data_IF_128964576806
#
_entry.id   IF_128964576806
#
_cell.length_a   1.000
_cell.length_b   1.000
_cell.length_c   1.000
_cell.angle_alpha   90.00
_cell.angle_beta   90.00
_cell.angle_gamma   90.00
#
_symmetry.space_group_name_H-M   'P 1'
#
loop_
_entity.id
_entity.type
_entity.pdbx_description
1 polymer ?
#
# COMPACT_ATOMS: atom_id res chain seq x y z
N UNK A 1 38.33 -12.47 -25.57
CA UNK A 1 37.90 -10.74 -25.33
C UNK A 1 36.57 -11.00 -25.59
N UNK A 2 35.59 -11.26 -24.60
CA UNK A 2 34.29 -11.10 -24.58
C UNK A 2 33.97 -9.61 -24.69
N UNK A 3 32.95 -8.85 -25.37
CA UNK A 3 32.34 -7.99 -25.88
C UNK A 3 31.56 -7.37 -24.81
N UNK A 4 31.61 -6.87 -23.85
CA UNK A 4 30.77 -6.41 -22.67
C UNK A 4 29.98 -4.80 -22.79
N UNK A 5 30.16 -4.59 -24.15
CA UNK A 5 29.78 -2.87 -24.53
C UNK A 5 28.32 -2.45 -25.02
N UNK A 6 27.22 -3.57 -25.04
CA UNK A 6 25.86 -3.50 -25.87
C UNK A 6 24.69 -3.61 -24.84
N UNK A 7 24.93 -3.52 -23.37
CA UNK A 7 23.87 -3.51 -22.39
C UNK A 7 23.34 -2.27 -22.25
N UNK A 8 24.38 -1.29 -22.49
CA UNK A 8 24.71 -0.30 -21.16
C UNK A 8 23.16 1.17 -22.55
N UNK A 9 23.18 0.87 -23.40
CA UNK A 9 22.38 1.72 -23.99
C UNK A 9 20.64 1.87 -23.16
N UNK A 10 20.24 0.53 -23.07
CA UNK A 10 18.69 0.54 -22.36
C UNK A 10 18.39 0.92 -21.30
N UNK A 11 19.45 1.10 -20.42
CA UNK A 11 19.56 1.58 -19.17
C UNK A 11 19.44 2.73 -18.86
N UNK A 12 20.29 3.32 -19.49
CA UNK A 12 20.09 4.74 -19.60
C UNK A 12 19.18 5.51 -20.61
N UNK A 13 18.13 4.94 -20.99
CA UNK A 13 16.62 5.33 -21.62
C UNK A 13 15.87 5.02 -20.58
N UNK A 14 15.86 3.85 -19.56
CA UNK A 14 14.79 3.86 -18.88
C UNK A 14 15.36 4.83 -17.59
N UNK A 15 16.13 5.15 -17.33
CA UNK A 15 17.28 5.95 -16.60
C UNK A 15 16.43 7.49 -16.83
N UNK A 16 16.53 7.98 -18.01
CA UNK A 16 16.28 9.04 -19.19
C UNK A 16 14.68 9.14 -18.64
N UNK A 17 14.03 8.23 -18.80
CA UNK A 17 12.47 8.01 -19.52
C UNK A 17 11.86 7.90 -17.61
N UNK A 18 12.23 7.09 -16.62
CA UNK A 18 12.28 8.02 -15.03
C UNK A 18 12.42 8.99 -15.03
N UNK A 19 13.63 9.62 -15.69
CA UNK A 19 14.44 11.23 -15.00
C UNK A 19 12.51 12.14 -15.57
N UNK A 20 12.58 11.93 -16.83
CA UNK A 20 11.57 12.71 -17.72
C UNK A 20 10.08 12.37 -16.97
N UNK A 21 9.39 11.04 -16.42
CA UNK A 21 7.99 11.03 -15.68
C UNK A 21 8.50 11.73 -14.24
N UNK A 22 9.45 11.72 -13.65
CA UNK A 22 9.56 12.04 -11.93
C UNK A 22 9.85 13.96 -12.12
N UNK A 23 10.17 14.98 -13.73
CA UNK A 23 10.31 15.90 -13.90
C UNK A 23 8.89 16.32 -14.41
N UNK A 24 8.35 15.49 -15.42
CA UNK A 24 6.84 15.99 -15.83
C UNK A 24 5.44 15.57 -15.15
N UNK A 25 5.59 14.55 -14.39
CA UNK A 25 3.99 14.53 -13.86
C UNK A 25 4.79 14.62 -12.08
N UNK A 26 4.08 15.77 -11.88
CA UNK A 26 3.65 16.39 -10.83
C UNK A 26 2.66 16.16 -9.61
N UNK A 27 2.71 14.93 -9.37
CA UNK A 27 1.72 13.97 -8.39
C UNK A 27 1.36 14.69 -7.43
N UNK A 28 1.74 16.04 -6.94
CA UNK A 28 0.95 16.76 -6.09
C UNK A 28 0.29 17.45 -7.12
N UNK A 29 0.17 17.75 -7.94
CA UNK A 29 -0.78 18.97 -8.83
C UNK A 29 -2.04 17.96 -9.04
N UNK A 30 -1.83 17.03 -9.28
CA UNK A 30 -3.32 15.68 -9.56
C UNK A 30 -4.22 16.48 -9.22
N UNK A 31 -5.46 15.97 -9.71
CA UNK A 31 -6.65 16.14 -9.25
C UNK A 31 -7.10 14.89 -8.11
N UNK A 32 -7.91 15.32 -7.39
CA UNK A 32 -8.08 14.26 -6.54
C UNK A 32 -8.41 12.79 -6.87
N UNK A 33 -8.95 12.71 -7.90
CA UNK A 33 -9.48 11.48 -9.04
C UNK A 33 -8.40 10.61 -8.94
N UNK A 34 -7.21 11.45 -9.41
CA UNK A 34 -6.15 10.71 -10.00
C UNK A 34 -5.15 10.33 -8.88
N UNK A 35 -5.36 10.75 -7.77
CA UNK A 35 -4.76 10.29 -6.37
C UNK A 35 -5.21 9.26 -6.10
N UNK A 36 -6.31 8.78 -6.11
CA UNK A 36 -7.62 8.27 -6.11
C UNK A 36 -7.27 6.88 -6.76
N UNK A 37 -6.82 6.92 -7.98
CA UNK A 37 -7.05 5.99 -8.50
C UNK A 37 -5.58 5.44 -8.24
N UNK A 38 -4.69 6.04 -7.91
CA UNK A 38 -3.65 5.78 -7.67
C UNK A 38 -3.34 4.67 -6.21
N UNK A 39 -3.80 4.93 -5.58
CA UNK A 39 -4.10 4.58 -4.10
C UNK A 39 -4.88 2.96 -4.59
N UNK A 40 -6.01 3.56 -5.26
CA UNK A 40 -6.98 1.74 -5.72
C UNK A 40 -5.93 0.90 -6.39
N UNK A 41 -5.63 1.62 -7.38
CA UNK A 41 -4.30 0.67 -7.92
C UNK A 41 -3.34 0.02 -7.10
N UNK A 42 -2.56 0.45 -5.93
CA UNK A 42 -1.96 0.41 -5.26
C UNK A 42 -2.44 -0.75 -4.34
N UNK A 43 -4.06 -0.66 -3.66
CA UNK A 43 -4.31 -1.51 -3.03
C UNK A 43 -4.73 -2.98 -3.99
N UNK A 44 -5.40 -2.60 -5.07
CA UNK A 44 -5.30 -3.81 -5.69
C UNK A 44 -4.37 -4.70 -6.37
N UNK A 45 -2.99 -4.21 -6.55
CA UNK A 45 -1.60 -4.89 -7.09
C UNK A 45 -1.94 -5.65 -6.04
N UNK A 46 -1.54 -5.02 -4.64
CA UNK A 46 -1.18 -5.38 -3.03
C UNK A 46 -2.04 -6.62 -2.81
N UNK A 47 -3.72 -6.58 -3.06
CA UNK A 47 -4.46 -7.90 -2.72
C UNK A 47 -4.05 -8.97 -3.91
N UNK A 48 -3.78 -8.51 -5.38
CA UNK A 48 -3.30 -10.00 -5.85
C UNK A 48 -1.90 -10.17 -5.72
N UNK A 49 -0.83 -9.81 -4.52
CA UNK A 49 0.18 -10.20 -4.00
C UNK A 49 -0.41 -11.17 -3.27
N UNK A 50 -1.10 -10.88 -1.93
CA UNK A 50 -2.05 -11.88 -0.94
C UNK A 50 -2.44 -12.92 -1.97
N UNK A 51 -3.25 -12.58 -2.87
CA UNK A 51 -4.21 -14.11 -3.35
C UNK A 51 -2.63 -14.97 -3.80
N UNK A 52 -1.80 -14.70 -4.70
CA UNK A 52 -1.15 -15.33 -5.32
C UNK A 52 -0.36 -15.68 -3.76
N UNK A 53 -0.24 -15.85 -2.98
CA UNK A 53 1.04 -15.75 -1.78
C UNK A 53 -0.27 -16.83 -1.12
N UNK A 54 -1.21 -16.46 -1.20
CA UNK A 54 -2.02 -17.37 0.00
C UNK A 54 -2.39 -18.65 -1.14
N UNK A 55 -3.19 -18.85 -2.57
CA UNK A 55 -2.82 -20.27 -3.47
C UNK A 55 -1.21 -20.57 -3.35
N UNK A 56 -0.24 -20.18 -3.63
CA UNK A 56 1.10 -21.03 -2.98
C UNK A 56 1.24 -21.54 -1.93
N UNK A 57 0.98 -20.60 -1.41
CA UNK A 57 1.18 -21.36 0.42
C UNK A 57 0.46 -22.46 0.79
N UNK A 58 -0.73 -22.58 0.28
CA UNK A 58 -2.03 -23.45 0.68
C UNK A 58 -1.74 -24.97 -0.20
N UNK A 59 -1.33 -24.78 -1.74
CA UNK A 59 -1.05 -25.71 -3.00
C UNK A 59 0.27 -26.38 -3.04
N UNK A 60 1.54 -25.95 -1.95
CA UNK A 60 2.48 -26.05 -1.61
C UNK A 60 2.75 -27.90 -0.63
N UNK A 61 3.06 -28.87 -0.80
CA UNK A 61 3.09 -29.80 0.00
C UNK A 61 3.97 -29.56 1.57
N UNK A 62 5.04 -28.68 0.91
CA UNK A 62 5.90 -27.75 2.46
C UNK A 62 5.38 -27.19 3.22
N UNK A 63 4.24 -26.34 2.30
CA UNK A 63 3.80 -25.07 3.19
C UNK A 63 2.46 -25.43 3.87
N UNK A 64 1.97 -25.74 3.00
CA UNK A 64 0.58 -26.30 3.10
C UNK A 64 -0.03 -26.43 5.04
N UNK A 65 0.64 -27.69 5.70
CA UNK A 65 0.76 -27.43 7.22
C UNK A 65 0.83 -26.11 7.79
N UNK A 66 1.04 -25.10 7.43
CA UNK A 66 0.99 -23.76 7.94
C UNK A 66 0.05 -23.31 7.90
N UNK A 67 -0.90 -23.52 6.74
CA UNK A 67 -2.10 -22.66 6.42
C UNK A 67 -3.35 -23.36 7.24
N UNK A 68 -4.06 -22.75 7.65
CA UNK A 68 -5.38 -23.15 8.30
C UNK A 68 -6.22 -23.83 7.44
N UNK A 69 -6.70 -24.96 7.05
CA UNK A 69 -7.44 -25.07 6.06
C UNK A 69 -8.73 -24.99 6.59
N UNK A 70 -9.27 -24.34 7.46
CA UNK A 70 -10.28 -24.00 7.90
C UNK A 70 -11.10 -22.82 7.44
N UNK A 71 -10.13 -21.71 7.59
CA UNK A 71 -10.01 -20.33 7.14
C UNK A 71 -9.88 -19.90 5.74
N UNK A 72 -8.97 -20.84 4.84
CA UNK A 72 -8.30 -20.78 3.77
C UNK A 72 -9.33 -20.34 2.82
N UNK A 73 -10.31 -20.77 2.73
CA UNK A 73 -11.19 -20.28 2.05
C UNK A 73 -11.90 -19.44 1.99
N UNK A 74 -12.28 -18.54 3.08
CA UNK A 74 -13.26 -17.30 3.47
C UNK A 74 -11.67 -16.45 3.41
N UNK A 75 -11.03 -16.45 3.72
CA UNK A 75 -9.24 -15.01 3.60
C UNK A 75 -9.36 -15.20 1.57
N UNK A 76 -9.09 -16.73 1.10
CA UNK A 76 -8.87 -16.12 -0.28
C UNK A 76 -10.36 -15.20 -0.88
N UNK A 77 -11.53 -16.23 -0.60
CA UNK A 77 -12.66 -15.15 -1.25
C UNK A 77 -12.90 -13.81 -0.28
N UNK A 78 -12.60 -13.09 0.37
CA UNK A 78 -12.25 -11.99 0.91
C UNK A 78 -11.30 -11.32 0.15
N UNK A 79 -10.08 -11.84 -0.45
CA UNK A 79 -9.12 -11.04 -1.10
C UNK A 79 -9.06 -11.14 -2.48
N UNK A 80 -10.11 -12.32 -3.29
CA UNK A 80 -10.48 -11.90 -4.44
C UNK A 80 -11.39 -10.78 -4.61
N UNK A 81 -12.48 -10.99 -3.84
CA UNK A 81 -13.77 -9.83 -3.37
C UNK A 81 -13.41 -8.73 -3.36
N UNK A 82 -11.76 -8.05 -2.47
CA UNK A 82 -11.38 -6.80 -2.09
C UNK A 82 -10.84 -6.27 -3.65
N UNK A 83 -9.88 -7.40 -4.26
CA UNK A 83 -8.77 -6.91 -5.70
C UNK A 83 -10.16 -6.86 -6.45
N UNK A 84 -11.38 -7.44 -6.67
CA UNK A 84 -12.21 -6.96 -7.80
C UNK A 84 -12.70 -5.48 -7.55
N UNK A 85 -13.14 -5.46 -6.43
CA UNK A 85 -13.94 -4.09 -5.71
C UNK A 85 -12.65 -3.22 -6.35
N UNK A 86 -11.70 -3.02 -5.65
CA UNK A 86 -10.66 -1.83 -6.50
C UNK A 86 -10.66 -1.85 -7.70
N UNK A 87 -10.26 -2.51 -8.49
CA UNK A 87 -10.77 -2.60 -10.18
C UNK A 87 -11.71 -1.92 -10.58
N UNK A 88 -13.43 -2.47 -9.94
CA UNK A 88 -14.41 -1.86 -10.42
C UNK A 88 -14.53 -0.03 -9.57
N UNK A 89 -13.98 0.36 -8.77
CA UNK A 89 -13.73 1.57 -8.34
C UNK A 89 -12.61 2.45 -8.75
N UNK A 90 -11.73 1.56 -9.64
CA UNK A 90 -10.81 2.52 -10.39
C UNK A 90 -11.67 2.65 -11.91
N UNK A 91 -12.28 1.68 -12.51
CA UNK A 91 -13.77 2.04 -13.44
C UNK A 91 -14.38 3.22 -13.19
N UNK A 92 -14.96 2.78 -11.79
CA UNK A 92 -15.95 4.24 -11.36
C UNK A 92 -15.47 5.46 -11.26
N UNK A 93 -13.92 5.50 -11.16
CA UNK A 93 -13.16 6.60 -10.98
C UNK A 93 -12.89 7.39 -12.27
N UNK A 94 -12.29 6.76 -13.60
CA UNK A 94 -12.60 6.66 -14.50
C UNK A 94 -13.67 7.26 -15.06
N UNK A 95 -14.82 6.98 -14.89
CA UNK A 95 -16.32 7.34 -16.09
C UNK A 95 -16.46 8.22 -15.16
N UNK A 96 -16.41 8.75 -14.21
CA UNK A 96 -16.99 9.64 -13.38
C UNK A 96 -16.43 10.59 -13.16
N UNK A 97 -14.71 10.67 -13.43
CA UNK A 97 -14.00 11.93 -13.11
C UNK A 97 -14.37 13.09 -13.64
N UNK A 98 -15.22 13.78 -14.49
CA UNK A 98 -15.45 15.01 -14.73
C UNK A 98 -16.82 15.66 -14.00
N UNK A 99 -17.12 14.58 -12.56
CA UNK A 99 -18.50 15.06 -11.70
C UNK A 99 -17.52 15.70 -10.11
N UNK A 100 -18.16 16.71 -10.19
CA UNK A 100 -17.57 17.72 -8.89
C UNK A 100 -17.85 17.15 -8.22
N UNK A 101 -19.25 16.34 -7.66
CA UNK A 101 -19.69 15.71 -6.06
C UNK A 101 -18.44 14.61 -6.01
N UNK A 102 -18.52 13.68 -6.75
CA UNK A 102 -17.57 12.64 -7.19
C UNK A 102 -16.46 12.72 -6.83
N UNK A 103 -15.69 13.97 -7.32
CA UNK A 103 -13.96 14.29 -6.87
C UNK A 103 -14.23 14.47 -5.47
N UNK A 104 -15.07 15.49 -5.00
CA UNK A 104 -15.17 15.56 -3.17
C UNK A 104 -15.28 14.55 -2.63
N UNK A 105 -16.12 13.52 -3.01
CA UNK A 105 -16.43 11.95 -1.64
C UNK A 105 -15.40 10.87 -2.24
N UNK A 106 -15.18 10.86 -3.19
CA UNK A 106 -14.65 9.22 -3.90
C UNK A 106 -13.36 9.39 -3.01
N UNK A 107 -12.41 10.28 -2.78
CA UNK A 107 -11.25 10.23 -1.93
C UNK A 107 -11.11 9.60 -0.76
N UNK A 108 -12.51 9.84 0.46
CA UNK A 108 -12.95 9.05 1.52
C UNK A 108 -13.11 7.75 1.37
N UNK A 109 -14.30 7.41 0.01
CA UNK A 109 -14.49 6.25 0.41
C UNK A 109 -13.52 5.53 -0.56
N UNK A 110 -12.14 6.08 -1.30
CA UNK A 110 -11.29 4.71 -1.31
C UNK A 110 -10.07 4.87 -0.44
N UNK A 111 -9.76 5.97 0.28
CA UNK A 111 -9.31 5.91 1.64
C UNK A 111 -9.46 5.15 2.92
N UNK A 112 -10.69 4.95 2.96
CA UNK A 112 -11.59 4.38 3.98
C UNK A 112 -11.52 2.57 3.45
N UNK A 113 -11.96 2.68 1.97
CA UNK A 113 -11.81 1.40 1.70
C UNK A 113 -10.72 0.60 1.43
N UNK A 114 -9.60 1.27 1.41
CA UNK A 114 -8.19 0.89 1.49
C UNK A 114 -7.64 0.93 2.82
N UNK A 115 -7.91 1.50 3.96
CA UNK A 115 -8.07 1.43 5.20
C UNK A 115 -8.26 0.02 5.67
N UNK A 116 -9.54 -0.07 5.42
CA UNK A 116 -10.48 -1.29 6.11
C UNK A 116 -9.70 -2.66 6.03
N UNK A 117 -9.59 -2.89 4.37
CA UNK A 117 -9.10 -3.89 3.47
C UNK A 117 -7.86 -4.05 4.24
N UNK A 118 -6.86 -3.19 4.68
CA UNK A 118 -5.41 -3.23 4.66
C UNK A 118 -5.33 -3.69 6.63
N UNK A 119 -6.61 -3.07 7.25
CA UNK A 119 -6.92 -3.90 9.04
C UNK A 119 -6.83 -4.82 8.72
N UNK A 120 -8.05 -5.11 7.82
CA UNK A 120 -8.87 -6.98 8.00
C UNK A 120 -7.06 -7.91 7.11
N UNK A 121 -6.37 -7.49 6.51
CA UNK A 121 -5.32 -8.56 6.03
C UNK A 121 -4.32 -8.53 7.05
N UNK A 122 -4.40 -7.55 8.11
CA UNK A 122 -3.01 -7.56 8.99
C UNK A 122 -4.14 -7.90 9.70
N UNK A 123 -5.04 -8.25 10.62
CA UNK A 123 -6.11 -9.64 11.18
C UNK A 123 -5.60 -10.50 10.86
N UNK A 124 -5.58 -11.03 9.47
CA UNK A 124 -5.76 -12.70 9.12
C UNK A 124 -4.57 -12.91 9.58
N UNK A 125 -2.98 -12.00 9.39
CA UNK A 125 -1.71 -12.31 9.18
C UNK A 125 -1.09 -11.93 11.40
N UNK A 126 -1.63 -11.45 11.67
CA UNK A 126 -1.83 -10.88 13.24
C UNK A 126 -1.57 -9.37 13.04
N UNK A 127 -1.83 -8.86 14.27
CA UNK A 127 -2.80 -7.42 14.20
C UNK A 127 -1.12 -7.01 14.80
N UNK A 128 -0.34 -7.56 15.40
CA UNK A 128 0.43 -6.95 16.66
C UNK A 128 1.88 -7.31 16.06
N UNK A 129 1.72 -7.90 14.54
CA UNK A 129 2.75 -8.61 14.02
C UNK A 129 3.95 -7.27 13.46
N UNK A 130 4.59 -7.35 12.97
CA UNK A 130 5.65 -6.18 12.54
C UNK A 130 5.30 -5.47 11.32
N UNK A 131 4.93 -6.32 10.33
CA UNK A 131 4.72 -5.61 9.14
C UNK A 131 3.26 -5.14 8.79
N UNK A 132 2.41 -5.91 9.79
CA UNK A 132 1.00 -5.21 9.88
C UNK A 132 1.08 -3.23 10.47
N UNK A 133 2.18 -3.54 11.67
CA UNK A 133 2.29 -2.48 12.32
C UNK A 133 2.89 -1.30 11.19
N UNK A 134 4.10 -1.54 10.70
CA UNK A 134 4.63 -1.01 9.49
C UNK A 134 4.32 -0.15 8.76
N UNK A 135 2.94 -1.50 7.68
CA UNK A 135 2.38 -1.27 6.86
C UNK A 135 1.38 -0.22 7.01
N UNK A 136 0.71 -0.24 8.00
CA UNK A 136 -0.01 0.51 8.72
C UNK A 136 0.45 2.03 8.82
N UNK A 137 1.47 2.16 9.51
CA UNK A 137 1.97 3.74 9.44
C UNK A 137 2.33 4.38 8.11
N UNK A 138 3.12 3.01 7.22
CA UNK A 138 3.59 3.28 5.58
C UNK A 138 2.20 4.23 5.18
N UNK A 139 1.17 3.48 5.18
CA UNK A 139 0.40 3.78 4.16
C UNK A 139 -0.71 4.98 4.82
N UNK A 140 -0.43 5.60 6.10
CA UNK A 140 -0.76 6.88 6.55
C UNK A 140 0.14 7.98 6.08
N UNK A 141 1.14 7.56 6.25
CA UNK A 141 2.50 8.80 6.40
C UNK A 141 2.57 9.01 4.66
N UNK A 142 2.55 8.05 3.84
CA UNK A 142 2.12 8.61 2.09
C UNK A 142 0.56 9.36 2.28
N UNK A 143 -0.47 8.58 2.68
CA UNK A 143 -1.34 9.32 2.78
C UNK A 143 -1.71 10.46 3.18
N UNK A 144 -0.91 11.02 3.86
CA UNK A 144 -0.63 12.59 5.02
C UNK A 144 0.16 13.52 3.56
N UNK A 145 0.77 12.69 2.44
CA UNK A 145 1.61 14.07 1.57
C UNK A 145 0.74 13.67 0.02
N UNK A 146 -0.47 12.99 0.02
CA UNK A 146 -1.04 12.88 -0.85
C UNK A 146 -2.13 13.96 -1.18
N UNK A 147 -3.03 13.32 0.56
CA UNK A 147 -4.31 14.36 0.40
C UNK A 147 -4.22 15.12 1.81
N UNK A 148 -5.42 15.62 1.52
CA UNK A 148 -5.44 16.63 2.65
C UNK A 148 -5.61 16.14 4.35
N UNK A 149 -5.00 16.38 5.46
CA UNK A 149 -5.31 15.85 6.49
C UNK A 149 -6.86 15.31 6.99
N UNK A 150 -8.22 16.28 6.48
CA UNK A 150 -9.44 15.66 6.68
C UNK A 150 -10.01 14.38 6.21
N UNK A 151 -8.95 13.85 5.27
CA UNK A 151 -9.61 12.75 4.32
C UNK A 151 -8.85 11.51 5.19
N UNK A 152 -7.50 11.80 5.42
CA UNK A 152 -6.72 10.94 6.07
C UNK A 152 -7.07 10.31 7.33
N UNK A 153 -7.31 11.62 8.49
CA UNK A 153 -8.08 11.42 9.88
C UNK A 153 -9.46 10.86 9.98
N UNK A 154 -10.29 10.99 8.71
CA UNK A 154 -11.24 10.06 8.86
C UNK A 154 -11.45 8.66 8.87
N UNK A 155 -10.44 8.22 8.35
CA UNK A 155 -10.23 7.46 7.98
C UNK A 155 -8.86 6.45 9.36
N UNK A 156 -7.76 7.13 9.29
CA UNK A 156 -6.83 6.77 10.47
C UNK A 156 -7.46 6.56 11.54
N UNK A 157 -7.95 7.59 12.23
CA UNK A 157 -8.39 7.88 13.75
C UNK A 157 -9.45 6.49 14.06
N UNK A 158 -10.86 6.40 13.35
CA UNK A 158 -11.27 5.37 13.44
C UNK A 158 -10.52 3.87 13.28
N UNK A 159 -9.55 3.73 12.31
CA UNK A 159 -8.82 2.66 11.73
C UNK A 159 -7.86 2.68 13.02
N UNK A 160 -7.11 3.56 13.96
CA UNK A 160 -6.47 3.13 14.75
C UNK A 160 -7.15 2.66 16.10
N UNK A 161 -8.39 2.96 16.36
CA UNK A 161 -8.68 2.63 17.55
C UNK A 161 -9.81 0.92 16.71
N UNK A 162 -9.98 0.92 15.71
CA UNK A 162 -10.33 -0.59 15.60
C UNK A 162 -8.85 -1.52 15.70
N UNK A 163 -7.93 -1.29 15.54
CA UNK A 163 -6.57 -1.88 15.54
C UNK A 163 -6.18 -2.29 16.59
N UNK A 164 -6.14 -0.60 17.44
CA UNK A 164 -6.04 -1.35 19.23
C UNK A 164 -7.08 -2.16 19.85
N UNK A 165 -7.91 -1.88 19.30
CA UNK A 165 -9.06 -3.23 20.06
C UNK A 165 -9.20 -4.65 19.69
N UNK A 166 -8.41 -4.50 18.44
CA UNK A 166 -8.21 -5.92 17.91
C UNK A 166 -7.23 -6.69 18.83
N UNK A 167 -6.32 -5.52 19.07
CA UNK A 167 -4.90 -6.25 19.63
C UNK A 167 -5.54 -6.66 20.78
N UNK A 168 -6.28 -5.84 21.71
CA UNK A 168 -6.25 -6.21 23.09
C UNK A 168 -7.19 -6.84 23.42
N UNK A 169 -8.01 -7.11 21.81
CA UNK A 169 -9.27 -9.13 22.22
C UNK A 169 -7.97 -9.76 21.97
N UNK A 170 -7.53 -9.45 20.98
CA UNK A 170 -6.32 -10.91 20.67
C UNK A 170 -5.47 -10.94 22.46
N UNK A 171 -4.85 -10.14 22.70
CA UNK A 171 -4.38 -10.62 23.85
C UNK A 171 -4.81 -10.63 25.51
N UNK A 172 -6.30 -10.94 25.28
CA UNK A 172 -7.30 -11.82 26.16
C UNK A 172 -7.96 -13.14 25.40
N UNK A 173 -7.37 -13.54 24.56
CA UNK A 173 -7.45 -14.63 24.11
C UNK A 173 -9.37 -14.56 23.30
N UNK A 174 -10.07 -13.81 23.26
CA UNK A 174 -11.35 -13.50 22.97
C UNK A 174 -11.70 -13.56 21.34
N UNK A 175 -10.61 -13.56 20.62
CA UNK A 175 -10.34 -13.78 19.08
C UNK A 175 -9.22 -14.30 18.51
N UNK A 176 -9.14 -15.08 17.70
CA UNK A 176 -8.13 -15.62 17.22
C UNK A 176 -7.22 -14.89 16.48
N UNK A 177 -5.87 -14.82 17.31
CA UNK A 177 -4.87 -14.29 16.61
C UNK A 177 -4.28 -14.88 14.93
N UNK A 178 -3.98 -14.23 13.89
CA UNK A 178 -3.14 -14.21 12.89
C UNK A 178 -4.10 -15.83 12.27
N UNK A 179 -5.47 -15.24 12.44
CA UNK A 179 -5.94 -16.84 11.46
C UNK A 179 -6.18 -17.29 10.32
N UNK A 180 -5.17 -16.97 9.56
CA UNK A 180 -5.21 -17.62 8.06
C UNK A 180 -4.06 -19.01 8.88
N UNK A 181 -3.03 -18.68 9.89
CA UNK A 181 -1.93 -19.55 10.28
C UNK A 181 -2.92 -20.66 10.87
N UNK A 182 -2.29 -21.86 10.90
CA UNK A 182 -2.15 -23.35 11.76
C UNK A 182 -2.15 -22.86 13.05
N UNK A 183 -2.28 -23.73 14.04
CA UNK A 183 -2.37 -23.34 15.15
C UNK A 183 -0.75 -24.31 15.64
N UNK A 184 -0.25 -25.07 14.77
CA UNK A 184 1.32 -25.54 14.84
C UNK A 184 2.10 -24.49 14.37
N UNK A 185 1.77 -23.46 13.98
CA UNK A 185 2.64 -22.22 13.59
C UNK A 185 2.97 -21.45 14.86
N UNK A 186 1.49 -21.32 15.63
CA UNK A 186 1.67 -20.24 16.54
C UNK A 186 1.95 -20.75 17.95
N UNK A 187 1.77 -22.44 18.09
CA UNK A 187 2.50 -22.81 19.61
C UNK A 187 3.97 -22.69 19.53
N UNK A 188 4.84 -22.50 18.62
CA UNK A 188 5.89 -22.05 18.27
C UNK A 188 6.60 -20.71 18.27
N UNK A 189 7.67 -20.24 17.99
CA UNK A 189 8.45 -18.75 18.10
C UNK A 189 8.34 -18.66 16.84
N UNK A 190 7.49 -17.66 16.52
CA UNK A 190 6.89 -17.18 15.36
C UNK A 190 7.98 -16.36 14.56
N UNK A 191 9.08 -15.72 15.37
CA UNK A 191 10.39 -14.85 14.77
C UNK A 191 11.14 -16.07 14.22
N UNK A 192 11.20 -17.45 14.93
CA UNK A 192 12.12 -18.49 13.79
C UNK A 192 11.79 -19.15 13.03
N UNK A 193 10.43 -19.08 13.02
CA UNK A 193 10.36 -19.90 11.61
C UNK A 193 10.39 -19.21 10.39
N UNK A 194 10.65 -20.19 9.12
CA UNK A 194 11.31 -19.38 8.16
C UNK A 194 10.14 -18.89 7.20
N UNK A 195 8.89 -19.98 7.22
CA UNK A 195 8.25 -19.95 6.77
C UNK A 195 7.22 -18.22 7.11
N UNK A 196 6.92 -18.10 8.04
CA UNK A 196 6.53 -16.79 8.59
C UNK A 196 7.40 -15.30 8.60
N UNK A 197 8.78 -15.80 8.56
CA UNK A 197 9.72 -14.53 8.54
C UNK A 197 9.53 -14.15 6.84
N UNK A 198 9.62 -15.47 6.09
CA UNK A 198 9.66 -14.84 4.51
C UNK A 198 8.34 -14.45 4.29
N UNK A 199 7.06 -14.85 4.51
CA UNK A 199 5.80 -14.46 4.34
C UNK A 199 5.69 -13.17 4.57
N UNK A 200 6.15 -12.86 5.65
CA UNK A 200 5.68 -11.44 6.55
C UNK A 200 6.45 -10.53 5.44
N UNK A 201 7.93 -10.54 4.93
CA UNK A 201 8.74 -9.79 3.97
C UNK A 201 7.76 -10.17 2.88
N UNK A 202 7.55 -11.10 2.45
CA UNK A 202 7.08 -10.95 0.57
C UNK A 202 5.54 -9.79 0.87
N UNK A 203 4.68 -10.27 1.43
CA UNK A 203 3.75 -9.20 1.86
C UNK A 203 3.94 -8.04 1.60
N UNK A 204 4.77 -7.36 2.77
CA UNK A 204 5.11 -6.29 3.21
C UNK A 204 5.95 -5.60 2.09
N UNK A 205 7.20 -6.50 1.58
CA UNK A 205 7.94 -5.74 0.58
C UNK A 205 7.29 -5.02 -0.39
N UNK A 206 6.29 -5.49 -1.17
CA UNK A 206 5.94 -4.90 -2.74
C UNK A 206 5.22 -2.87 -1.99
N UNK A 207 4.34 -3.30 -0.89
CA UNK A 207 3.94 -1.70 -0.73
C UNK A 207 4.81 -0.85 -0.17
N UNK A 208 6.09 -1.52 0.93
CA UNK A 208 7.17 -0.54 0.95
C UNK A 208 7.88 -0.15 0.19
N UNK A 209 8.46 -1.07 -0.88
CA UNK A 209 8.98 -0.45 -2.61
C UNK A 209 8.34 0.66 -2.84
N UNK A 210 6.89 0.58 -3.09
CA UNK A 210 5.87 1.52 -3.69
C UNK A 210 5.93 2.80 -2.73
N UNK A 211 5.79 2.53 -1.97
CA UNK A 211 5.84 3.60 -0.58
C UNK A 211 7.16 4.68 -0.81
N UNK A 212 8.56 3.84 -1.15
CA UNK A 212 9.60 4.26 -0.68
C UNK A 212 9.76 5.73 -1.99
N UNK A 213 9.18 4.53 -3.44
CA UNK A 213 9.37 4.94 -4.60
C UNK A 213 8.38 6.21 -4.60
N UNK A 214 7.30 6.11 -3.92
CA UNK A 214 6.23 7.94 -3.61
C UNK A 214 7.24 8.51 -3.15
N UNK A 215 7.53 8.29 -2.22
CA UNK A 215 7.96 9.35 -0.64
C UNK A 215 9.37 9.98 -1.61
N UNK A 216 10.15 9.36 -2.61
CA UNK A 216 11.04 10.13 -3.21
C UNK A 216 10.75 10.78 -4.55
N UNK A 217 9.78 10.32 -5.57
CA UNK A 217 8.76 11.60 -6.17
C UNK A 217 8.38 12.29 -5.89
N UNK A 218 7.82 12.48 -4.46
CA UNK A 218 7.45 13.43 -3.62
C UNK A 218 8.22 14.43 -3.38
N UNK A 219 9.85 14.20 -2.72
CA UNK A 219 10.21 14.85 -2.23
C UNK A 219 11.15 15.52 -3.06
N UNK A 220 11.84 14.91 -4.57
CA UNK A 220 12.05 15.50 -5.85
C UNK A 220 10.87 16.86 -6.07
N UNK A 221 9.50 16.46 -6.59
CA UNK A 221 8.70 17.40 -6.36
C UNK A 221 9.00 18.39 -5.36
N UNK A 222 9.03 18.35 -4.30
CA UNK A 222 8.55 19.48 -3.19
C UNK A 222 10.48 20.36 -3.56
N UNK A 223 11.64 19.59 -3.65
CA UNK A 223 12.47 20.51 -4.13
C UNK A 223 12.61 21.35 -5.21
N UNK A 224 11.95 20.69 -5.80
CA UNK A 224 11.83 21.33 -7.88
C UNK A 224 10.70 22.58 -7.05
N UNK A 225 9.93 22.51 -6.46
CA UNK A 225 8.83 23.55 -6.14
C UNK A 225 9.52 24.66 -5.30
N UNK A 226 10.50 24.37 -4.55
CA UNK A 226 11.05 25.58 -3.54
C UNK A 226 12.62 26.00 -4.26
N UNK A 227 12.96 25.56 -5.23
CA UNK A 227 13.68 25.98 -5.76
C UNK A 227 13.02 27.24 -7.24
N UNK A 228 11.77 26.74 -7.80
CA UNK A 228 10.82 27.61 -8.35
C UNK A 228 10.88 28.99 -7.51
N UNK A 229 9.82 28.68 -6.60
CA UNK A 229 9.81 30.09 -5.64
C UNK A 229 11.12 30.84 -4.88
N UNK A 230 11.99 30.22 -5.04
CA UNK A 230 13.01 31.22 -4.45
C UNK A 230 13.63 31.76 -5.90
N UNK A 231 13.45 31.62 -7.14
CA UNK A 231 13.45 32.02 -8.37
C UNK A 231 12.96 33.08 -8.49
N UNK A 232 11.32 32.89 -8.47
CA UNK A 232 10.88 33.78 -8.65
C UNK A 232 10.86 35.16 -7.76
N UNK A 233 10.94 34.78 -6.16
CA UNK A 233 11.58 35.65 -5.32
C UNK A 233 12.51 36.76 -5.84
N UNK A 234 13.77 36.03 -6.37
CA UNK A 234 14.84 36.93 -6.37
C UNK A 234 14.93 37.69 -7.62
N UNK A 235 13.88 37.34 -8.53
CA UNK A 235 13.33 38.28 -9.53
C UNK A 235 12.35 39.06 -9.50
N UNK A 236 11.90 39.33 -8.13
CA UNK A 236 10.79 40.30 -7.87
C UNK A 236 11.22 41.81 -7.89
N UNK A 237 11.02 42.67 -8.75
CA UNK A 237 11.65 43.85 -8.97
C UNK A 237 11.22 45.04 -7.34
N UNK A 238 10.20 44.48 -6.55
CA UNK A 238 9.89 45.27 -5.65
C UNK A 238 10.50 44.87 -4.21
N UNK A 239 11.15 43.95 -4.08
CA UNK A 239 12.41 43.56 -3.01
C UNK A 239 13.97 43.32 -3.57
N UNK A 240 14.14 44.09 -4.50
CA UNK A 240 15.53 44.54 -5.23
C UNK A 240 15.94 45.93 -4.75
#
# INVERSE_FOLDING_TARGET
MLNIGSKIPKIASVQKSIENFMHTSVIMQWDNISKTILILAMGGLDFLVWILWLIYSYHSPELNHWIDSAHYPFFLSFYILAAVLYFILIFICYRYKRNKLFQKYMPYIAVGYFGITMLFAGFAIGTSNPATIAGYITVVTVGLVLYERKIIYSTFIPGTIILLLLITLCAKDLIIYAPIFSTELDAGNLYQNSFWVYSMLFLYTPIFIVSIVLFEVLLIQWRNRELLINEISRRDPLTG
#
